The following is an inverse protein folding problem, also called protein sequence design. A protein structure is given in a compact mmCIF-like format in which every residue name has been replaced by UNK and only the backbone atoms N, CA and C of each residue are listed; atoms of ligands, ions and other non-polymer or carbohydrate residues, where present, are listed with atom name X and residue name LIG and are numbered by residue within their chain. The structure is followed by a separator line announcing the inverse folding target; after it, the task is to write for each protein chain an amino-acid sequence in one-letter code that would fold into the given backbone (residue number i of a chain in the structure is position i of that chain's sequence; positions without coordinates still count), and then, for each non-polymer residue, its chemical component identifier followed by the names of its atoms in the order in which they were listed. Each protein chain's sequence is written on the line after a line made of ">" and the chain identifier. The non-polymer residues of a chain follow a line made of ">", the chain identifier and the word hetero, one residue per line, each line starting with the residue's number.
data_IF_689181857880
#
_entry.id   IF_689181857880
#
_cell.length_a   1.000
_cell.length_b   1.000
_cell.length_c   1.000
_cell.angle_alpha   90.00
_cell.angle_beta   90.00
_cell.angle_gamma   90.00
#
_symmetry.space_group_name_H-M   'P 1'
#
loop_
_entity.id
_entity.type
_entity.pdbx_description
1 polymer ?
#
# COMPACT_ATOMS: atom_id res chain seq x y z
N UNK A 1 13.35 4.90 7.88
CA UNK A 1 14.84 4.36 9.02
C UNK A 1 14.80 2.85 8.29
N UNK A 2 16.38 2.79 7.77
CA UNK A 2 16.58 1.44 7.90
C UNK A 2 16.50 0.27 9.30
N UNK A 3 16.03 -0.37 9.22
CA UNK A 3 15.41 -1.44 10.42
C UNK A 3 16.35 -3.11 10.30
N UNK A 4 16.44 -3.33 11.55
CA UNK A 4 17.10 -4.59 11.59
C UNK A 4 16.73 -5.52 10.33
N UNK A 5 17.47 -6.71 9.59
CA UNK A 5 16.85 -7.71 8.80
C UNK A 5 15.81 -8.14 9.13
N UNK A 6 14.63 -9.08 8.51
CA UNK A 6 14.02 -9.95 8.87
C UNK A 6 14.20 -10.75 8.50
N UNK A 7 14.39 -11.87 9.11
CA UNK A 7 14.23 -13.48 8.53
C UNK A 7 13.70 -14.44 9.07
N UNK A 8 13.42 -15.56 8.55
CA UNK A 8 12.37 -16.73 9.35
C UNK A 8 12.95 -17.62 8.36
N UNK A 9 14.31 -18.98 9.07
CA UNK A 9 14.71 -19.72 7.82
C UNK A 9 13.71 -20.99 8.23
N UNK A 10 12.74 -21.09 9.04
CA UNK A 10 12.09 -22.30 9.43
C UNK A 10 10.93 -22.13 8.05
N UNK A 11 10.21 -20.79 8.20
CA UNK A 11 9.32 -20.72 7.35
C UNK A 11 9.94 -20.03 6.05
N UNK A 12 10.84 -19.43 6.00
CA UNK A 12 11.49 -19.39 4.44
C UNK A 12 11.45 -17.87 4.09
N UNK A 13 10.69 -17.02 5.38
CA UNK A 13 10.70 -15.14 4.76
C UNK A 13 11.66 -14.64 4.95
N UNK A 14 12.33 -13.52 4.22
CA UNK A 14 13.01 -12.57 4.43
C UNK A 14 13.16 -11.40 3.86
N UNK A 15 13.34 -9.86 4.58
CA UNK A 15 14.00 -8.78 3.69
C UNK A 15 15.11 -8.24 4.39
N UNK A 16 16.01 -8.55 3.42
CA UNK A 16 17.71 -8.20 4.03
C UNK A 16 17.85 -7.03 4.45
N UNK A 17 17.09 -5.73 4.02
CA UNK A 17 16.80 -4.60 3.68
C UNK A 17 15.61 -4.02 4.16
N UNK A 18 15.20 -4.04 5.08
CA UNK A 18 13.72 -3.67 5.62
C UNK A 18 13.63 -1.57 5.38
N UNK A 19 12.63 -1.33 5.16
CA UNK A 19 12.57 0.27 5.53
C UNK A 19 11.32 0.69 5.76
N UNK A 20 11.40 1.16 7.05
CA UNK A 20 9.84 1.05 7.72
C UNK A 20 9.89 2.80 7.32
N UNK A 21 8.44 2.75 6.65
CA UNK A 21 7.96 4.26 5.80
C UNK A 21 6.61 4.48 6.82
N UNK A 22 7.24 5.67 7.11
CA UNK A 22 5.81 6.82 7.85
C UNK A 22 5.43 7.41 7.06
N UNK A 23 6.39 7.66 5.77
CA UNK A 23 5.68 8.45 4.88
C UNK A 23 5.33 8.07 3.66
N UNK A 24 5.45 8.39 2.01
CA UNK A 24 5.40 8.36 0.91
C UNK A 24 5.69 9.59 0.47
N UNK A 25 6.28 9.58 -0.30
CA UNK A 25 6.95 10.76 -1.22
C UNK A 25 7.22 11.70 0.37
N UNK A 26 6.86 13.44 0.00
CA UNK A 26 7.18 14.25 0.57
C UNK A 26 6.09 14.43 1.77
N UNK A 27 4.79 14.16 1.80
CA UNK A 27 3.74 14.45 2.63
C UNK A 27 2.82 13.65 2.64
N UNK A 28 2.85 12.28 2.30
CA UNK A 28 1.41 11.85 2.39
C UNK A 28 1.99 10.18 3.54
N UNK A 29 1.25 10.70 4.68
CA UNK A 29 1.33 10.04 5.26
C UNK A 29 0.71 8.12 5.13
N UNK A 30 1.73 7.42 6.34
CA UNK A 30 0.90 5.83 5.88
C UNK A 30 1.03 5.47 7.43
N UNK A 31 -0.11 4.89 7.63
CA UNK A 31 -0.86 4.66 9.25
C UNK A 31 -1.60 3.22 9.01
N UNK A 32 -1.02 1.76 9.81
CA UNK A 32 0.34 2.25 10.65
C UNK A 32 1.59 2.32 9.61
N UNK A 33 2.92 2.88 10.70
CA UNK A 33 4.07 2.53 9.30
C UNK A 33 4.19 1.31 9.23
N UNK A 34 4.34 1.10 7.72
CA UNK A 34 4.58 0.11 6.96
C UNK A 34 6.37 -0.37 6.60
N UNK A 35 6.48 -1.68 7.12
CA UNK A 35 7.77 -2.30 6.53
C UNK A 35 7.58 -2.82 5.37
N UNK A 36 8.82 -2.55 4.36
CA UNK A 36 9.28 -2.68 2.72
C UNK A 36 10.11 -2.71 2.17
N UNK A 37 10.13 -3.52 1.29
CA UNK A 37 11.62 -3.02 0.63
C UNK A 37 11.94 -2.59 -0.17
N UNK A 38 12.92 -1.90 -0.60
CA UNK A 38 13.48 -0.82 -1.17
C UNK A 38 12.49 -0.76 -2.94
N UNK A 39 12.26 -1.28 -3.35
CA UNK A 39 11.86 -1.40 -4.78
C UNK A 39 10.17 -1.48 -4.54
N UNK A 40 9.57 -2.16 -3.53
CA UNK A 40 8.30 -2.12 -3.24
C UNK A 40 7.69 -0.22 -2.42
N UNK A 41 8.56 -0.01 -1.76
CA UNK A 41 8.52 1.76 -0.69
C UNK A 41 8.51 2.45 -2.17
N UNK A 42 9.65 2.21 -3.00
CA UNK A 42 9.72 3.09 -4.04
C UNK A 42 8.65 3.25 -4.97
N UNK A 43 8.30 1.71 -5.66
CA UNK A 43 6.88 1.79 -6.49
C UNK A 43 5.77 2.20 -5.89
N UNK A 44 5.57 2.34 -4.28
CA UNK A 44 4.39 2.67 -3.77
C UNK A 44 4.78 4.20 -3.55
N UNK A 45 5.69 5.16 -3.08
CA UNK A 45 5.76 6.29 -3.49
C UNK A 45 5.63 6.88 -4.39
N UNK A 46 6.26 6.37 -5.31
CA UNK A 46 5.42 6.87 -7.31
C UNK A 46 4.25 6.89 -7.12
N UNK A 47 3.52 5.67 -7.44
CA UNK A 47 2.01 5.38 -7.59
C UNK A 47 1.22 6.67 -6.55
N UNK A 48 1.66 6.78 -5.03
CA UNK A 48 0.80 7.87 -4.22
C UNK A 48 0.94 9.24 -4.65
N UNK A 49 1.92 9.21 -5.45
CA UNK A 49 2.53 11.17 -5.85
C UNK A 49 2.05 10.74 -7.00
N UNK A 50 2.07 9.86 -8.15
CA UNK A 50 1.44 10.36 -9.38
C UNK A 50 0.45 10.05 -9.60
N UNK A 51 -0.29 8.91 -8.97
CA UNK A 51 -1.74 8.24 -9.63
C UNK A 51 -2.75 8.98 -8.39
N UNK A 52 -2.22 8.72 -7.30
CA UNK A 52 -3.44 8.68 -6.27
C UNK A 52 -3.43 9.58 -5.62
N UNK A 53 -2.46 10.76 -5.53
CA UNK A 53 -2.64 12.38 -5.05
C UNK A 53 -3.80 13.15 -6.35
N UNK A 54 -3.42 12.94 -7.76
CA UNK A 54 -4.02 13.98 -8.73
C UNK A 54 -5.75 13.04 -8.61
N UNK A 55 -5.78 11.85 -8.60
CA UNK A 55 -7.13 11.47 -8.59
C UNK A 55 -7.61 11.59 -7.55
N UNK A 56 -7.23 11.90 -6.52
CA UNK A 56 -8.20 12.41 -5.46
C UNK A 56 -8.10 13.90 -5.58
N UNK A 57 -7.29 14.76 -5.86
CA UNK A 57 -7.57 16.34 -6.56
C UNK A 57 -8.75 16.00 -7.64
N UNK A 58 -8.85 15.25 -8.59
CA UNK A 58 -9.62 15.20 -9.66
C UNK A 58 -10.96 14.88 -9.32
N UNK A 59 -11.26 13.57 -8.77
CA UNK A 59 -12.32 13.12 -8.46
C UNK A 59 -13.39 13.62 -6.88
N UNK A 60 -12.54 13.75 -6.17
CA UNK A 60 -12.83 13.83 -4.74
C UNK A 60 -12.75 15.82 -4.08
N UNK A 61 -11.59 16.08 -5.05
CA UNK A 61 -11.80 17.94 -4.50
C UNK A 61 -10.85 18.01 -3.61
N UNK A 62 -10.29 17.13 -3.01
CA UNK A 62 -9.54 16.96 -1.71
C UNK A 62 -7.71 16.72 -2.29
N UNK A 63 -6.55 16.82 -1.28
CA UNK A 63 -5.40 16.49 -1.51
C UNK A 63 -5.35 14.97 -0.58
N UNK A 64 -4.62 13.94 -1.04
CA UNK A 64 -4.64 12.67 -0.26
C UNK A 64 -3.70 13.19 0.88
N UNK A 65 -4.04 12.99 2.11
CA UNK A 65 -3.31 12.99 3.59
C UNK A 65 -2.52 11.94 3.77
N UNK A 66 -3.24 10.75 3.74
CA UNK A 66 -2.63 9.42 4.39
C UNK A 66 -3.17 8.38 3.95
N UNK A 67 -2.49 7.33 3.72
CA UNK A 67 -2.54 5.74 3.64
C UNK A 67 -3.11 6.14 4.66
N UNK A 68 -4.36 4.66 4.68
CA UNK A 68 -3.80 3.57 5.48
C UNK A 68 -4.37 1.84 4.86
N UNK A 69 -3.56 1.27 5.99
CA UNK A 69 -2.39 0.40 5.14
C UNK A 69 -3.34 -0.74 6.62
N UNK A 70 -3.81 -1.99 5.29
CA UNK A 70 -4.24 -3.12 6.49
C UNK A 70 -3.22 -3.86 6.45
N UNK A 71 -2.36 -4.58 5.77
CA UNK A 71 -1.11 -5.66 5.91
C UNK A 71 0.05 -5.20 4.81
N UNK A 72 1.48 -5.24 5.16
CA UNK A 72 2.31 -4.84 4.75
C UNK A 72 3.63 -6.33 4.91
N UNK A 73 4.65 -6.14 5.33
CA UNK A 73 5.07 -7.22 5.65
C UNK A 73 4.71 -8.20 6.92
N UNK A 74 4.48 -9.58 6.55
CA UNK A 74 4.13 -10.43 7.54
C UNK A 74 4.42 -11.89 6.89
N UNK A 75 5.33 -12.26 7.54
CA UNK A 75 5.83 -14.04 7.98
C UNK A 75 5.41 -14.76 7.59
N UNK A 76 4.11 -15.56 6.49
CA UNK A 76 3.71 -16.28 6.60
C UNK A 76 3.61 -17.20 5.36
N UNK A 77 2.83 -18.37 5.44
CA UNK A 77 2.33 -19.10 3.99
C UNK A 77 1.00 -18.14 3.31
N UNK A 78 0.75 -18.25 1.88
CA UNK A 78 -0.88 -17.98 1.75
C UNK A 78 -1.44 -19.10 2.21
N UNK A 79 -2.94 -18.67 2.37
CA UNK A 79 -3.89 -19.55 3.53
C UNK A 79 -3.65 -21.10 2.43
N UNK A 80 -3.89 -22.17 3.02
CA UNK A 80 -4.19 -23.40 2.87
C UNK A 80 -2.61 -23.57 1.57
N UNK A 81 -1.59 -23.16 1.83
CA UNK A 81 -0.88 -23.25 0.23
C UNK A 81 0.44 -23.62 1.54
N UNK A 82 1.76 -24.28 1.16
CA UNK A 82 3.05 -23.74 1.38
C UNK A 82 3.68 -22.64 0.82
N UNK A 83 3.41 -22.27 0.11
CA UNK A 83 3.57 -21.13 -0.92
C UNK A 83 3.64 -19.67 -0.09
N UNK A 84 5.14 -18.97 0.06
CA UNK A 84 5.01 -17.91 0.63
C UNK A 84 3.89 -16.71 0.24
N UNK A 85 3.55 -15.57 0.67
CA UNK A 85 2.90 -14.34 0.44
C UNK A 85 3.88 -13.43 -0.09
N UNK A 86 3.65 -12.57 -1.25
CA UNK A 86 4.73 -11.30 -1.48
C UNK A 86 4.97 -10.77 -0.18
N UNK A 87 3.91 -10.85 0.94
CA UNK A 87 3.92 -10.20 2.14
C UNK A 87 5.47 -10.62 2.92
N UNK A 88 5.93 -11.66 2.50
CA UNK A 88 6.74 -12.11 3.16
C UNK A 88 8.17 -11.90 2.81
N UNK A 89 7.94 -10.73 1.87
CA UNK A 89 9.33 -10.23 0.88
C UNK A 89 9.43 -9.07 1.26
N UNK A 90 8.24 -8.43 1.94
CA UNK A 90 8.12 -7.02 2.12
C UNK A 90 7.70 -6.63 0.32
N UNK A 91 7.31 -7.67 -0.70
CA UNK A 91 6.92 -6.85 -1.72
C UNK A 91 5.71 -6.69 -1.94
N UNK A 92 4.58 -6.77 -0.91
CA UNK A 92 3.27 -6.46 -1.48
C UNK A 92 2.59 -5.20 0.24
N UNK A 93 1.85 -4.35 0.13
CA UNK A 93 1.48 -3.27 0.51
C UNK A 93 -0.08 -3.49 0.28
N UNK A 94 -1.20 -3.88 1.39
CA UNK A 94 -2.59 -3.80 1.44
C UNK A 94 -2.88 -2.75 1.89
N UNK A 95 -4.10 -1.70 1.43
CA UNK A 95 -4.65 -0.37 1.54
C UNK A 95 -5.56 -0.90 1.91
N UNK A 96 -6.28 -0.28 3.12
CA UNK A 96 -7.42 -0.08 3.98
C UNK A 96 -8.75 1.00 3.35
N UNK A 97 -7.96 1.98 3.04
CA UNK A 97 -8.66 3.17 2.91
C UNK A 97 -7.57 4.42 2.86
N UNK A 98 -8.08 5.65 2.24
CA UNK A 98 -7.85 6.97 2.12
C UNK A 98 -7.83 7.79 3.35
N UNK A 99 -7.19 8.52 3.31
CA UNK A 99 -7.60 9.85 4.10
C UNK A 99 -7.57 11.26 4.01
N UNK A 100 -8.23 12.08 3.27
CA UNK A 100 -8.02 13.35 2.46
C UNK A 100 -7.28 14.52 3.62
N UNK A 101 -7.07 15.51 3.16
CA UNK A 101 -7.01 16.74 3.67
C UNK A 101 -7.98 17.61 4.27
N UNK A 102 -9.32 17.28 3.82
CA UNK A 102 -10.70 17.67 4.41
C UNK A 102 -11.00 16.64 5.39
N UNK A 103 -10.35 15.92 5.91
CA UNK A 103 -10.73 14.31 6.50
C UNK A 103 -11.51 13.16 6.43
N UNK A 104 -12.02 13.32 5.04
CA UNK A 104 -12.94 12.32 4.46
C UNK A 104 -12.06 11.12 4.29
N UNK A 105 -12.94 10.30 4.44
CA UNK A 105 -11.97 8.71 4.58
C UNK A 105 -12.73 8.10 3.38
N UNK A 106 -11.65 7.22 2.71
CA UNK A 106 -12.18 6.79 1.75
C UNK A 106 -11.97 5.16 1.64
N UNK A 107 -13.40 4.17 2.34
CA UNK A 107 -12.96 2.92 2.26
C UNK A 107 -12.02 2.04 1.19
N UNK A 108 -11.51 1.12 0.91
CA UNK A 108 -11.17 0.66 0.02
C UNK A 108 -12.18 -0.92 0.70
N UNK A 109 -13.23 -1.11 -0.22
CA UNK A 109 -14.21 -2.50 -0.04
C UNK A 109 -14.65 -3.09 -1.44
N UNK A 110 -15.86 -3.84 -1.15
CA UNK A 110 -15.97 -4.77 -2.52
C UNK A 110 -17.09 -3.64 -3.17
N UNK A 111 -17.92 -3.16 -2.27
CA UNK A 111 -19.23 -2.59 -2.63
C UNK A 111 -19.16 -0.84 -2.07
N UNK A 112 -17.82 -0.12 -2.56
CA UNK A 112 -17.66 1.24 -2.42
C UNK A 112 -18.87 2.08 -2.44
N UNK A 113 -19.09 3.19 -1.81
CA UNK A 113 -20.11 4.28 -1.78
C UNK A 113 -19.47 4.84 -3.44
N UNK A 114 -21.08 5.27 -3.96
CA UNK A 114 -21.24 6.20 -5.34
C UNK A 114 -20.17 7.29 -5.60
N UNK A 115 -20.06 7.80 -4.74
CA UNK A 115 -19.29 9.09 -4.70
C UNK A 115 -18.07 8.63 -4.37
N UNK A 116 -17.32 7.40 -4.41
CA UNK A 116 -16.06 7.23 -4.12
C UNK A 116 -15.56 6.15 -5.00
N UNK A 117 -16.44 5.29 -5.75
CA UNK A 117 -16.37 4.82 -6.68
C UNK A 117 -15.42 4.76 -7.68
N UNK A 118 -15.81 6.03 -8.85
CA UNK A 118 -14.68 6.80 -9.81
C UNK A 118 -13.34 6.83 -9.33
N UNK A 119 -12.95 7.30 -7.79
CA UNK A 119 -11.57 7.79 -7.52
C UNK A 119 -11.07 6.11 -7.50
N UNK A 120 -11.84 4.82 -6.58
CA UNK A 120 -11.32 3.54 -6.24
C UNK A 120 -10.95 3.29 -7.52
N UNK A 121 -12.12 3.09 -8.60
CA UNK A 121 -11.93 2.28 -9.76
C UNK A 121 -10.70 3.23 -10.82
N UNK A 122 -10.53 3.72 -10.19
CA UNK A 122 -9.31 4.55 -11.51
C UNK A 122 -7.65 4.11 -10.71
N UNK A 123 -7.68 4.78 -9.43
CA UNK A 123 -7.03 3.99 -8.89
C UNK A 123 -6.12 2.81 -9.27
N UNK A 124 -7.51 1.85 -8.69
CA UNK A 124 -7.40 0.10 -9.31
C UNK A 124 -6.63 -0.30 -10.37
N UNK A 125 -7.22 0.39 -11.75
CA UNK A 125 -7.31 0.38 -12.64
C UNK A 125 -5.82 0.73 -13.02
N UNK A 126 -5.32 1.61 -12.39
CA UNK A 126 -3.34 2.38 -12.75
C UNK A 126 -2.87 1.44 -11.98
N UNK A 127 -2.91 0.95 -11.20
CA UNK A 127 -1.96 -0.62 -10.41
C UNK A 127 -1.71 -1.09 -11.21
N UNK A 128 -2.27 -1.62 -11.81
CA UNK A 128 -2.11 -3.22 -12.66
C UNK A 128 -0.41 -2.52 -13.52
N UNK A 129 -0.40 -1.24 -13.89
CA UNK A 129 0.80 -0.99 -14.32
C UNK A 129 2.00 -1.12 -13.62
N UNK A 130 1.91 -0.56 -12.37
CA UNK A 130 3.57 -0.04 -11.76
C UNK A 130 3.71 -1.93 -11.00
N UNK A 131 2.55 -2.46 -10.69
CA UNK A 131 2.33 -3.43 -9.52
C UNK A 131 2.05 -4.88 -10.43
N UNK A 132 2.30 -5.91 -10.06
CA UNK A 132 2.57 -7.62 -10.74
C UNK A 132 1.00 -8.04 -10.50
N UNK A 133 0.51 -7.90 -9.09
CA UNK A 133 -0.64 -8.22 -8.59
C UNK A 133 -1.25 -7.48 -8.32
N UNK A 134 -2.96 -6.94 -8.24
CA UNK A 134 -3.56 -6.08 -7.88
C UNK A 134 -4.79 -7.00 -7.75
N UNK A 135 -5.02 -6.56 -6.32
CA UNK A 135 -6.03 -7.63 -5.60
C UNK A 135 -7.50 -6.22 -4.99
N UNK A 136 -8.40 -6.48 -5.58
CA UNK A 136 -9.83 -5.80 -4.71
C UNK A 136 -10.97 -5.81 -5.43
#
# INVERSE_FOLDING_TARGET
>A
EEHKAEHDAEIGCSIPYPIILKTLGRSIGVSPGTELNCPMAEAAARFMADVVQPTAKAELGADLKTVNQASAFVCRPRNGTRKLSEHAFGNALDIASFTLSDGSKIEVRPAPLEKDAKFLDAVRKAACGPFKTVLG
#
